data_IF_294386741553
#
_entry.id   IF_294386741553
#
_cell.length_a   1.000
_cell.length_b   1.000
_cell.length_c   1.000
_cell.angle_alpha   90.00
_cell.angle_beta   90.00
_cell.angle_gamma   90.00
#
_symmetry.space_group_name_H-M   'P 1'
#
loop_
_entity.id
_entity.type
_entity.pdbx_description
1 polymer ?
#
# COMPACT_ATOMS: atom_id res chain seq x y z
N UNK A 1 -3.99 -9.36 2.21
CA UNK A 1 -4.35 -9.08 3.90
C UNK A 1 -5.38 -7.92 3.51
N UNK A 2 -6.78 -7.44 4.21
CA UNK A 2 -7.04 -6.30 3.92
C UNK A 2 -6.43 -4.74 4.12
N UNK A 3 -6.88 -3.65 3.12
CA UNK A 3 -6.24 -2.52 3.68
C UNK A 3 -5.99 -1.76 5.04
N UNK A 4 -7.28 -2.27 5.65
CA UNK A 4 -7.19 -2.02 7.23
C UNK A 4 -6.43 -2.50 8.04
N UNK A 5 -5.97 -3.86 7.70
CA UNK A 5 -4.76 -3.86 8.14
C UNK A 5 -3.36 -3.97 8.15
N UNK A 6 -3.19 -3.22 7.17
CA UNK A 6 -2.09 -2.59 6.87
C UNK A 6 -1.14 -1.60 7.63
N UNK A 7 -0.27 -1.58 8.16
CA UNK A 7 0.70 -0.66 8.81
C UNK A 7 2.32 -0.55 8.06
N UNK A 8 2.69 0.71 9.06
CA UNK A 8 3.71 0.86 8.46
C UNK A 8 5.14 0.00 8.82
N UNK A 9 5.54 0.14 7.94
CA UNK A 9 7.15 -1.10 7.68
C UNK A 9 6.27 -2.33 6.80
N UNK A 10 5.06 -2.60 6.58
CA UNK A 10 5.04 -3.48 5.67
C UNK A 10 5.23 -3.08 4.24
N UNK A 11 5.99 -4.84 3.73
CA UNK A 11 6.18 -4.04 1.93
C UNK A 11 4.63 -4.70 1.40
N UNK A 12 4.22 -4.10 0.05
CA UNK A 12 3.28 -4.51 -0.77
C UNK A 12 3.72 -4.55 -2.02
N UNK A 13 3.30 -5.71 -2.86
CA UNK A 13 3.89 -6.52 -4.10
C UNK A 13 2.56 -5.68 -4.91
N UNK A 14 2.99 -5.16 -6.13
CA UNK A 14 2.38 -4.99 -7.16
C UNK A 14 3.37 -5.95 -8.71
N UNK A 15 2.44 -6.50 -9.02
CA UNK A 15 2.36 -7.35 -10.45
C UNK A 15 2.19 -6.54 -11.55
N UNK A 16 3.07 -5.81 -12.22
CA UNK A 16 3.18 -5.52 -13.51
C UNK A 16 2.91 -6.50 -14.49
N UNK A 17 2.08 -5.98 -15.59
CA UNK A 17 1.50 -6.77 -17.06
C UNK A 17 3.20 -7.08 -17.58
N UNK A 18 4.01 -6.84 -17.72
CA UNK A 18 5.33 -7.22 -18.15
C UNK A 18 6.03 -8.75 -17.12
N UNK A 19 4.99 -8.88 -16.11
CA UNK A 19 5.44 -10.10 -15.07
C UNK A 19 6.71 -9.67 -14.82
N UNK A 20 6.80 -8.14 -14.01
CA UNK A 20 7.96 -7.75 -12.95
C UNK A 20 7.21 -7.46 -11.89
N UNK A 21 7.31 -7.70 -10.96
CA UNK A 21 6.75 -7.60 -9.01
C UNK A 21 7.77 -6.33 -8.97
N UNK A 22 6.92 -5.24 -8.44
CA UNK A 22 7.16 -3.56 -7.94
C UNK A 22 7.21 -3.89 -6.18
N UNK A 23 8.01 -3.80 -5.31
CA UNK A 23 7.86 -4.02 -3.67
C UNK A 23 8.17 -2.07 -3.30
N UNK A 24 6.56 -1.91 -2.31
CA UNK A 24 6.69 -0.59 -2.04
C UNK A 24 6.84 -0.98 -0.68
N UNK A 25 7.41 0.19 0.10
CA UNK A 25 7.64 0.21 1.85
C UNK A 25 6.31 1.25 1.84
N UNK A 26 5.32 0.65 2.87
CA UNK A 26 4.44 1.57 3.64
C UNK A 26 4.99 2.42 4.90
N UNK A 27 4.64 3.47 4.54
CA UNK A 27 5.65 4.50 5.30
C UNK A 27 4.48 4.56 6.50
N UNK A 28 2.95 5.04 5.89
CA UNK A 28 2.08 5.77 6.83
C UNK A 28 0.40 4.83 6.07
N UNK A 29 -0.30 4.72 7.56
CA UNK A 29 -1.61 4.71 7.40
C UNK A 29 -2.35 5.26 8.03
N UNK A 30 -3.67 6.29 7.35
CA UNK A 30 -4.44 6.98 7.83
C UNK A 30 -5.64 6.37 7.33
N UNK A 31 -7.14 6.66 8.15
CA UNK A 31 -8.33 6.35 8.27
C UNK A 31 -8.38 7.99 7.46
N UNK A 32 -9.50 7.75 6.24
CA UNK A 32 -10.06 8.79 5.36
C UNK A 32 -11.62 8.59 5.03
N UNK A 33 -12.35 8.66 6.47
CA UNK A 33 -13.70 8.51 6.04
C UNK A 33 -14.05 7.35 5.66
N UNK A 34 -14.45 6.63 5.07
CA UNK A 34 -14.79 5.34 4.23
C UNK A 34 -13.56 4.48 4.05
N UNK A 35 -12.91 5.25 3.38
CA UNK A 35 -11.14 5.04 2.61
C UNK A 35 -10.27 4.99 3.50
N UNK A 36 -8.88 4.12 3.14
CA UNK A 36 -7.77 4.25 4.33
C UNK A 36 -6.68 5.04 3.10
N UNK A 37 -6.20 6.11 3.39
CA UNK A 37 -4.88 6.59 3.10
C UNK A 37 -3.24 5.70 3.58
N UNK A 38 -2.86 5.30 2.52
CA UNK A 38 -1.48 4.30 2.39
C UNK A 38 -0.62 5.05 1.81
N UNK A 39 0.56 5.72 2.57
CA UNK A 39 1.60 6.74 2.10
C UNK A 39 2.63 5.36 1.66
N UNK A 40 3.47 5.39 0.39
CA UNK A 40 4.33 4.52 0.20
C UNK A 40 5.90 5.08 -0.34
N UNK A 41 7.31 4.49 0.28
CA UNK A 41 8.32 5.32 0.02
C UNK A 41 8.15 4.26 -1.41
N UNK A 42 8.70 5.65 -2.34
CA UNK A 42 9.36 5.12 -4.09
C UNK A 42 10.74 5.89 -4.30
N UNK A 43 11.14 5.40 -5.59
CA UNK A 43 12.60 6.37 -5.65
C UNK A 43 12.19 7.80 -5.83
N UNK A 44 11.03 8.02 -5.89
CA UNK A 44 11.28 9.68 -5.92
C UNK A 44 11.04 10.14 -4.49
N UNK A 45 10.71 9.53 -3.63
CA UNK A 45 10.16 10.12 -2.42
C UNK A 45 8.92 9.40 -1.93
N UNK A 46 8.04 10.12 -1.31
CA UNK A 46 6.83 9.14 -0.44
C UNK A 46 5.79 9.76 -1.53
N UNK A 47 4.74 8.75 -1.82
CA UNK A 47 3.64 9.43 -2.46
C UNK A 47 2.04 8.23 -1.88
N UNK A 48 0.79 9.35 -1.70
CA UNK A 48 0.19 8.47 -0.95
C UNK A 48 -1.26 7.97 -2.01
N UNK A 49 -1.84 7.21 -1.92
CA UNK A 49 -2.95 6.39 -2.77
C UNK A 49 -4.16 6.14 -1.64
N UNK A 50 -5.40 6.65 -2.04
CA UNK A 50 -6.78 6.04 -1.04
C UNK A 50 -7.10 4.94 -1.51
N UNK A 51 -7.48 3.95 -0.22
CA UNK A 51 -8.24 2.82 -1.12
C UNK A 51 -9.72 2.51 -0.36
N UNK A 52 -10.55 1.86 -1.14
CA UNK A 52 -11.68 1.59 0.17
C UNK A 52 -11.44 0.48 1.08
N UNK A 53 -12.18 0.65 2.71
CA UNK A 53 -11.55 0.27 3.44
C UNK A 53 -11.86 -1.55 3.48
N UNK A 54 -12.29 -1.88 2.67
CA UNK A 54 -12.29 -3.06 1.94
C UNK A 54 -11.67 -3.69 0.77
N UNK A 55 -11.22 -3.33 0.38
CA UNK A 55 -9.89 -3.66 -0.34
C UNK A 55 -9.00 -4.21 0.27
N UNK A 56 -8.55 -5.05 -0.96
CA UNK A 56 -7.57 -6.44 -0.64
C UNK A 56 -6.27 -5.92 -0.71
N UNK A 57 -4.90 -6.22 -0.35
CA UNK A 57 -3.42 -5.92 -0.83
C UNK A 57 -2.63 -7.21 -0.89
N UNK A 58 -1.40 -7.76 -1.54
CA UNK A 58 -0.85 -8.64 -1.03
C UNK A 58 0.61 -8.19 -0.45
N UNK A 59 0.29 -8.28 0.65
CA UNK A 59 1.50 -7.33 1.54
C UNK A 59 2.30 -8.44 2.30
N UNK A 60 3.71 -8.20 2.75
CA UNK A 60 4.42 -9.21 3.66
C UNK A 60 4.89 -8.38 4.60
N UNK A 61 5.33 -8.76 5.92
CA UNK A 61 6.29 -8.11 7.36
C UNK A 61 7.73 -8.03 6.65
#
# INVERSE_FOLDING_TARGET
>A
MTIAQLKAGYRVCEHLDCGAVRHYEVLKVAPAGRRVEVTFATHCGADSVSYPADAFLYAHV
#
